data_IF_756498681431
#
_entry.id   IF_756498681431
#
_cell.length_a   1.000
_cell.length_b   1.000
_cell.length_c   1.000
_cell.angle_alpha   90.00
_cell.angle_beta   90.00
_cell.angle_gamma   90.00
#
_symmetry.space_group_name_H-M   'P 1'
#
loop_
_entity.id
_entity.type
_entity.pdbx_description
1 polymer ?
#
# COMPACT_ATOMS: atom_id res chain seq x y z
N UNK A 1 -35.89 -14.36 -4.67
CA UNK A 1 -35.56 -13.88 -3.72
C UNK A 1 -33.49 -14.08 -4.08
N UNK A 2 -33.13 -13.14 -4.06
CA UNK A 2 -31.70 -13.21 -4.06
C UNK A 2 -30.98 -13.07 -2.59
N UNK A 3 -30.61 -14.39 -2.75
CA UNK A 3 -29.90 -14.57 -0.79
C UNK A 3 -28.56 -13.72 -0.91
N UNK A 4 -28.73 -12.58 0.26
CA UNK A 4 -27.80 -11.86 0.47
C UNK A 4 -26.10 -12.07 0.24
N UNK A 5 -25.85 -13.54 0.80
CA UNK A 5 -25.11 -13.99 -0.19
C UNK A 5 -24.33 -13.73 -1.91
N UNK A 6 -25.09 -13.49 -2.53
CA UNK A 6 -24.91 -13.63 -3.25
C UNK A 6 -24.73 -11.80 -4.02
N UNK A 7 -24.47 -11.21 -3.26
CA UNK A 7 -24.42 -9.48 -3.22
C UNK A 7 -23.10 -9.64 -3.15
N UNK A 8 -22.09 -10.19 -2.54
CA UNK A 8 -20.59 -10.09 -1.82
C UNK A 8 -19.91 -10.68 -3.33
N UNK A 9 -20.03 -11.76 -3.95
CA UNK A 9 -19.85 -12.43 -5.06
C UNK A 9 -19.56 -11.18 -6.36
N UNK A 10 -20.67 -10.71 -7.05
CA UNK A 10 -20.84 -9.97 -7.84
C UNK A 10 -20.34 -9.02 -8.43
N UNK A 11 -19.66 -8.37 -7.81
CA UNK A 11 -18.81 -7.01 -7.78
C UNK A 11 -19.30 -5.62 -8.22
N UNK A 12 -20.55 -5.34 -7.74
CA UNK A 12 -21.23 -4.44 -7.81
C UNK A 12 -22.19 -4.43 -9.74
N UNK A 13 -22.12 -5.65 -10.40
CA UNK A 13 -22.77 -5.38 -11.32
C UNK A 13 -21.97 -5.10 -12.65
N UNK A 14 -21.68 -5.98 -13.24
CA UNK A 14 -20.78 -5.92 -14.85
C UNK A 14 -19.56 -5.41 -14.28
N UNK A 15 -19.09 -6.52 -14.24
CA UNK A 15 -17.59 -6.91 -14.24
C UNK A 15 -16.84 -8.05 -15.46
N UNK A 16 -15.80 -8.04 -15.91
CA UNK A 16 -15.87 -9.36 -17.10
C UNK A 16 -15.08 -10.18 -16.10
N UNK A 17 -15.51 -11.73 -16.48
CA UNK A 17 -14.90 -13.25 -16.00
C UNK A 17 -13.41 -12.90 -15.91
N UNK A 18 -12.56 -11.84 -16.65
CA UNK A 18 -11.28 -12.01 -16.03
C UNK A 18 -11.53 -11.10 -14.58
N UNK A 19 -11.71 -10.32 -14.07
CA UNK A 19 -12.33 -9.22 -13.21
C UNK A 19 -12.71 -9.91 -11.88
N UNK A 20 -13.33 -10.61 -12.44
CA UNK A 20 -14.60 -11.99 -11.67
C UNK A 20 -13.43 -12.33 -10.93
N UNK A 21 -12.75 -13.35 -11.93
CA UNK A 21 -11.73 -14.41 -11.20
C UNK A 21 -11.01 -13.60 -10.33
N UNK A 22 -10.10 -12.40 -10.17
CA UNK A 22 -8.94 -11.85 -9.97
C UNK A 22 -9.37 -11.18 -8.58
N UNK A 23 -10.77 -10.89 -8.28
CA UNK A 23 -11.53 -10.42 -6.73
C UNK A 23 -11.69 -11.52 -6.43
N UNK A 24 -11.98 -13.01 -6.47
CA UNK A 24 -11.89 -14.13 -5.72
C UNK A 24 -10.67 -14.48 -5.20
N UNK A 25 -9.54 -14.44 -6.09
CA UNK A 25 -8.18 -14.72 -5.79
C UNK A 25 -7.89 -13.73 -4.64
N UNK A 26 -7.96 -12.92 -5.13
CA UNK A 26 -7.82 -11.50 -3.65
C UNK A 26 -8.45 -11.58 -2.70
N UNK A 27 -9.73 -12.21 -2.78
CA UNK A 27 -10.48 -12.21 -1.59
C UNK A 27 -9.88 -13.37 -0.88
N UNK A 28 -9.63 -14.40 -1.35
CA UNK A 28 -8.96 -15.65 -0.72
C UNK A 28 -7.74 -15.46 0.49
N UNK A 29 -6.60 -14.82 -0.33
CA UNK A 29 -5.46 -13.84 0.06
C UNK A 29 -6.21 -12.94 1.31
N UNK A 30 -7.20 -12.28 1.31
CA UNK A 30 -7.54 -11.50 2.61
C UNK A 30 -8.58 -12.24 3.28
N UNK A 31 -9.37 -13.28 3.46
CA UNK A 31 -9.85 -13.95 4.30
C UNK A 31 -9.34 -14.94 5.01
N UNK A 32 -8.12 -15.89 4.09
CA UNK A 32 -7.01 -17.03 4.58
C UNK A 32 -8.39 -18.71 4.01
N UNK A 33 -7.23 -19.29 3.85
CA UNK A 33 -7.54 -20.45 3.51
C UNK A 33 -9.11 -21.30 4.06
N UNK A 34 -9.25 -20.97 5.11
CA UNK A 34 -9.61 -22.10 6.15
C UNK A 34 -11.70 -20.82 5.57
N UNK A 35 -11.22 -19.51 6.24
CA UNK A 35 -12.30 -18.85 5.73
C UNK A 35 -13.14 -19.07 4.08
N UNK A 36 -12.19 -18.68 3.23
CA UNK A 36 -12.49 -18.55 2.05
C UNK A 36 -12.90 -20.06 1.69
N UNK A 37 -12.52 -21.43 1.75
CA UNK A 37 -13.02 -22.50 1.55
C UNK A 37 -14.57 -22.78 2.47
N UNK A 38 -14.45 -22.17 3.72
CA UNK A 38 -16.14 -22.64 4.21
C UNK A 38 -17.17 -21.58 3.36
N UNK A 39 -16.48 -20.63 3.14
CA UNK A 39 -17.97 -19.55 2.23
C UNK A 39 -17.85 -19.96 1.05
N UNK A 40 -17.05 -20.53 0.11
CA UNK A 40 -17.27 -21.00 -1.28
C UNK A 40 -18.28 -22.35 -0.81
N UNK A 41 -17.72 -22.90 0.15
CA UNK A 41 -18.53 -24.23 0.53
C UNK A 41 -20.09 -24.02 0.60
N UNK A 42 -20.24 -22.94 1.37
CA UNK A 42 -21.61 -22.86 2.16
C UNK A 42 -22.33 -21.96 0.42
N UNK A 43 -21.54 -21.46 -0.44
CA UNK A 43 -22.31 -21.06 -1.05
C UNK A 43 -22.43 -22.19 -2.56
N UNK A 44 -22.02 -23.27 -2.75
CA UNK A 44 -22.05 -24.16 -3.52
C UNK A 44 -22.91 -24.97 -2.80
N UNK A 45 -22.97 -24.99 -1.63
CA UNK A 45 -24.34 -25.70 -1.00
C UNK A 45 -25.52 -25.36 -1.30
N UNK A 46 -25.36 -23.89 -0.63
CA UNK A 46 -26.89 -22.97 -0.87
C UNK A 46 -27.43 -23.22 -2.93
N UNK A 47 -26.48 -23.13 -3.85
CA UNK A 47 -26.93 -23.29 -5.25
C UNK A 47 -27.02 -24.67 -5.48
N UNK A 48 -26.76 -25.90 -4.43
CA UNK A 48 -27.09 -27.23 -4.97
C UNK A 48 -26.12 -28.11 -5.60
N UNK A 49 -25.36 -27.20 -6.53
CA UNK A 49 -24.28 -27.90 -6.67
C UNK A 49 -23.41 -26.86 -7.24
N UNK A 50 -21.73 -27.61 -7.73
CA UNK A 50 -20.76 -26.60 -7.92
C UNK A 50 -20.67 -25.66 -9.54
N UNK A 51 -22.02 -26.77 -10.39
CA UNK A 51 -21.66 -26.24 -12.03
C UNK A 51 -23.62 -25.27 -11.44
N UNK A 52 -24.07 -25.29 -10.85
CA UNK A 52 -25.20 -24.26 -10.56
C UNK A 52 -24.45 -22.86 -9.83
N UNK A 53 -23.63 -23.36 -9.26
CA UNK A 53 -22.81 -22.10 -8.44
C UNK A 53 -21.94 -21.52 -9.32
N UNK A 54 -21.67 -22.23 -10.50
CA UNK A 54 -20.60 -21.41 -11.11
C UNK A 54 -21.22 -20.41 -12.08
N UNK A 55 -22.65 -21.20 -12.51
CA UNK A 55 -23.58 -20.35 -13.61
C UNK A 55 -24.58 -19.77 -12.97
N UNK A 56 -24.39 -19.31 -11.34
CA UNK A 56 -24.78 -18.66 -10.77
C UNK A 56 -23.89 -17.23 -10.26
N UNK A 57 -22.80 -17.14 -10.67
CA UNK A 57 -21.29 -16.39 -10.31
C UNK A 57 -20.93 -15.92 -12.31
N UNK A 58 -21.41 -16.85 -13.09
CA UNK A 58 -21.30 -16.07 -14.30
C UNK A 58 -20.26 -16.29 -14.77
N UNK A 59 -19.84 -17.69 -14.46
CA UNK A 59 -18.30 -18.70 -14.73
C UNK A 59 -18.42 -19.60 -14.99
N UNK A 60 -17.63 -20.16 -15.96
CA UNK A 60 -17.32 -21.62 -16.10
C UNK A 60 -16.99 -22.59 -15.10
N UNK A 61 -17.30 -23.93 -15.16
CA UNK A 61 -17.15 -24.96 -14.17
C UNK A 61 -15.62 -24.86 -13.22
N UNK A 62 -14.79 -25.07 -14.69
CA UNK A 62 -13.62 -24.68 -15.19
C UNK A 62 -12.63 -23.51 -13.92
N UNK A 63 -13.37 -22.64 -14.36
CA UNK A 63 -12.88 -20.82 -13.18
C UNK A 63 -13.38 -21.84 -12.30
N UNK A 64 -14.07 -22.13 -12.04
CA UNK A 64 -14.42 -22.08 -10.23
C UNK A 64 -13.69 -23.18 -9.42
N UNK A 65 -13.37 -24.10 -10.63
CA UNK A 65 -12.47 -25.25 -9.50
C UNK A 65 -10.85 -24.83 -9.53
N UNK A 66 -10.61 -23.72 -10.65
CA UNK A 66 -9.40 -23.04 -10.30
C UNK A 66 -9.20 -21.89 -9.11
N UNK A 67 -10.43 -21.35 -9.14
CA UNK A 67 -10.34 -20.43 -7.31
C UNK A 67 -10.41 -21.86 -6.32
N UNK A 68 -11.10 -22.54 -6.60
CA UNK A 68 -10.90 -23.05 -5.36
C UNK A 68 -9.50 -24.23 -5.37
N UNK A 69 -8.84 -24.59 -6.02
CA UNK A 69 -7.54 -24.95 -5.87
C UNK A 69 -6.35 -24.09 -5.59
N UNK A 70 -6.88 -22.69 -6.28
CA UNK A 70 -6.18 -21.61 -5.34
C UNK A 70 -6.08 -21.56 -4.09
N UNK A 71 -7.89 -21.43 -3.56
CA UNK A 71 -7.61 -21.19 -2.07
C UNK A 71 -7.28 -22.43 -1.20
N UNK A 72 -6.93 -23.87 -2.00
CA UNK A 72 -6.64 -24.72 -1.08
C UNK A 72 -4.89 -24.67 -0.73
N UNK A 73 -4.10 -23.96 -1.97
CA UNK A 73 -2.84 -23.87 -2.16
C UNK A 73 -2.64 -22.35 -1.02
N UNK A 74 -3.31 -21.89 -0.43
CA UNK A 74 -3.39 -20.53 0.09
C UNK A 74 -2.16 -21.20 1.59
N UNK A 75 -1.40 -20.71 1.98
CA UNK A 75 -0.51 -21.03 3.66
C UNK A 75 -1.70 -21.71 4.24
N UNK A 76 -1.39 -22.27 5.10
CA UNK A 76 -2.31 -23.16 6.52
C UNK A 76 -2.59 -21.64 7.28
N UNK A 77 -1.51 -20.68 7.56
CA UNK A 77 -1.60 -19.92 8.59
C UNK A 77 -1.91 -18.38 7.60
N UNK A 78 -2.93 -17.94 7.76
CA UNK A 78 -3.40 -16.69 7.58
C UNK A 78 -2.06 -15.72 7.67
N UNK A 79 -1.32 -15.49 6.31
CA UNK A 79 -0.25 -14.04 6.45
C UNK A 79 -1.59 -13.19 7.04
N UNK A 80 -1.35 -12.46 8.01
CA UNK A 80 -1.85 -11.69 8.74
C UNK A 80 -2.25 -10.03 7.83
N UNK A 81 -3.07 -10.22 6.73
CA UNK A 81 -3.20 -9.02 6.29
C UNK A 81 -2.78 -7.90 7.46
N UNK A 82 -1.96 -7.23 7.23
CA UNK A 82 -1.70 -5.96 8.07
C UNK A 82 -2.04 -5.14 6.99
N UNK A 83 -3.18 -4.51 7.39
CA UNK A 83 -3.68 -3.39 6.82
C UNK A 83 -2.97 -2.06 7.23
N UNK A 84 -1.71 -1.09 6.83
CA UNK A 84 -0.72 -0.31 6.94
C UNK A 84 -2.16 0.50 7.29
N UNK A 85 -1.52 1.10 8.87
CA UNK A 85 -2.16 2.07 9.43
C UNK A 85 -2.37 3.43 8.73
N UNK A 86 -1.38 3.51 8.04
CA UNK A 86 -1.33 4.89 7.37
C UNK A 86 -1.50 4.52 5.93
N UNK A 87 -1.97 5.38 4.88
CA UNK A 87 -1.65 6.00 3.61
C UNK A 87 -0.76 6.11 2.88
N UNK A 88 -0.13 6.56 3.84
CA UNK A 88 1.20 8.00 3.18
C UNK A 88 2.20 8.48 4.41
N UNK A 89 3.08 7.69 4.55
CA UNK A 89 4.36 8.41 5.49
C UNK A 89 5.06 9.62 4.89
N UNK A 90 5.40 10.65 5.46
CA UNK A 90 5.82 11.63 4.84
C UNK A 90 7.26 11.74 5.59
N UNK A 91 8.21 11.56 4.52
CA UNK A 91 9.84 11.49 5.63
C UNK A 91 10.64 12.81 4.75
N UNK A 92 11.16 13.77 5.85
CA UNK A 92 11.98 15.15 5.72
C UNK A 92 12.71 15.39 6.57
N UNK A 93 13.79 16.04 6.39
CA UNK A 93 14.62 16.35 7.46
C UNK A 93 13.89 17.80 8.68
N UNK A 94 14.30 17.88 9.58
CA UNK A 94 13.47 19.24 10.40
C UNK A 94 13.72 20.43 9.89
N UNK A 95 14.30 20.95 8.98
CA UNK A 95 15.02 21.78 8.36
C UNK A 95 13.43 22.19 7.28
N UNK A 96 13.30 21.11 7.07
CA UNK A 96 11.87 21.42 5.52
C UNK A 96 10.45 21.08 6.39
N UNK A 97 10.65 20.85 7.80
CA UNK A 97 9.29 21.02 8.51
C UNK A 97 8.19 22.11 7.94
N UNK A 98 8.13 23.27 8.12
CA UNK A 98 7.40 24.18 7.58
C UNK A 98 6.44 23.83 6.62
N UNK A 99 7.49 23.12 5.47
CA UNK A 99 6.48 23.01 3.92
C UNK A 99 5.58 21.46 4.53
N UNK A 100 6.38 20.25 5.08
CA UNK A 100 6.22 19.22 4.76
C UNK A 100 4.54 18.83 6.04
N UNK A 101 4.88 19.77 7.22
CA UNK A 101 3.32 20.46 8.00
C UNK A 101 2.33 20.75 7.17
N UNK A 102 2.66 21.86 6.54
CA UNK A 102 1.45 22.12 5.39
C UNK A 102 0.89 21.21 4.46
N UNK A 103 1.85 20.30 3.80
CA UNK A 103 1.32 19.26 2.95
C UNK A 103 0.66 18.29 3.89
N UNK A 104 1.25 17.62 5.01
CA UNK A 104 0.50 16.77 6.11
C UNK A 104 -1.27 17.63 6.26
N UNK A 105 -1.54 18.51 6.68
CA UNK A 105 -2.63 19.22 6.87
C UNK A 105 -3.47 19.05 6.00
N UNK A 106 -3.02 19.39 4.96
CA UNK A 106 -3.81 19.63 3.70
C UNK A 106 -4.52 17.90 3.21
N UNK A 107 -3.30 17.02 3.23
CA UNK A 107 -3.35 15.66 3.03
C UNK A 107 -4.50 14.53 4.03
N UNK A 108 -4.31 15.64 5.28
CA UNK A 108 -5.72 15.15 6.60
C UNK A 108 -7.10 15.57 6.02
N UNK A 109 -7.17 16.96 5.28
CA UNK A 109 -8.13 17.36 4.94
C UNK A 109 -8.89 16.60 3.87
N UNK A 110 -7.64 15.81 3.46
CA UNK A 110 -8.39 15.43 2.05
C UNK A 110 -8.66 13.35 2.39
N UNK A 111 -9.00 13.43 3.90
CA UNK A 111 -9.14 11.90 4.39
C UNK A 111 -8.46 11.04 4.40
N UNK A 112 -6.76 11.48 3.77
CA UNK A 112 -5.47 10.42 3.63
C UNK A 112 -4.84 10.31 5.40
N UNK A 113 -4.78 8.61 5.55
CA UNK A 113 -3.83 8.65 6.40
C UNK A 113 -2.40 8.81 7.12
N UNK A 114 -2.39 9.93 7.17
CA UNK A 114 -0.90 10.14 7.41
C UNK A 114 -0.12 9.74 8.43
N UNK A 115 0.98 9.44 8.41
CA UNK A 115 2.26 8.89 9.53
C UNK A 115 2.93 10.04 8.87
N UNK A 116 2.95 11.08 9.96
CA UNK A 116 3.44 12.33 10.25
C UNK A 116 4.50 12.02 11.40
N UNK A 117 5.84 11.79 11.02
CA UNK A 117 6.90 11.80 12.05
C UNK A 117 8.06 12.93 11.70
N UNK A 118 8.37 13.28 12.99
CA UNK A 118 9.55 14.38 13.21
C UNK A 118 10.46 13.75 13.16
N UNK A 119 11.97 13.53 12.75
CA UNK A 119 13.24 12.89 12.76
C UNK A 119 13.79 14.09 14.20
N UNK A 120 12.82 13.67 14.76
CA UNK A 120 13.31 14.74 16.08
C UNK A 120 14.58 13.44 16.51
N UNK A 121 15.85 14.41 17.04
CA UNK A 121 17.03 13.91 17.13
C UNK A 121 16.73 12.99 18.77
N UNK A 122 15.40 13.37 19.30
CA UNK A 122 15.45 12.75 20.70
C UNK A 122 14.84 11.07 20.29
N UNK A 123 13.98 11.20 19.29
CA UNK A 123 13.44 9.60 18.78
C UNK A 123 14.75 8.72 18.35
N UNK A 124 15.58 8.94 17.72
CA UNK A 124 16.80 8.03 17.69
C UNK A 124 17.74 8.16 18.28
N UNK A 125 17.46 8.44 19.88
CA UNK A 125 19.14 8.31 21.40
C UNK A 125 18.53 7.06 21.39
N UNK A 126 19.23 6.30 20.71
CA UNK A 126 19.42 4.80 21.02
C UNK A 126 18.41 3.75 19.96
N UNK A 127 17.87 4.48 19.08
CA UNK A 127 17.81 3.41 18.26
C UNK A 127 17.84 4.00 16.87
N UNK A 128 18.39 2.57 16.23
CA UNK A 128 19.24 2.52 14.44
C UNK A 128 17.96 3.28 13.70
N UNK A 129 18.01 4.48 13.72
CA UNK A 129 17.12 4.95 12.12
C UNK A 129 17.15 3.96 11.27
N UNK A 130 17.61 3.11 11.04
CA UNK A 130 17.02 2.17 9.67
C UNK A 130 15.87 0.99 10.27
N UNK A 131 16.18 0.61 11.70
CA UNK A 131 14.95 0.09 12.15
C UNK A 131 13.54 0.82 12.41
N UNK A 132 13.70 1.73 12.71
CA UNK A 132 12.65 2.67 12.57
C UNK A 132 11.83 3.29 11.23
N UNK A 133 13.00 3.39 10.16
CA UNK A 133 12.86 3.32 8.71
C UNK A 133 12.07 2.54 7.99
N UNK A 134 12.73 1.20 8.68
CA UNK A 134 11.99 -0.32 8.31
C UNK A 134 10.57 -0.56 8.53
N UNK A 135 10.73 -0.36 9.83
CA UNK A 135 9.46 -0.56 10.64
C UNK A 135 7.86 0.25 9.99
N UNK A 136 8.29 1.81 10.03
CA UNK A 136 7.52 2.38 9.15
C UNK A 136 7.18 2.19 7.50
N UNK A 137 8.28 1.70 6.93
CA UNK A 137 8.24 1.99 5.68
C UNK A 137 7.54 0.63 5.20
N UNK A 138 7.87 -0.44 6.29
CA UNK A 138 7.76 -1.53 5.96
C UNK A 138 6.22 -2.52 6.11
N UNK A 139 5.79 -1.83 7.03
CA UNK A 139 4.41 -2.35 7.65
C UNK A 139 3.09 -1.14 8.42
N UNK A 140 3.70 0.16 7.97
CA UNK A 140 2.83 1.02 8.70
C UNK A 140 2.11 1.85 7.85
N UNK A 141 2.96 2.07 6.53
CA UNK A 141 1.91 2.88 5.18
C UNK A 141 2.16 2.05 3.73
N UNK A 142 1.18 2.83 3.08
CA UNK A 142 0.62 2.32 1.70
C UNK A 142 1.62 2.87 0.50
N UNK A 143 2.79 4.02 0.84
CA UNK A 143 3.48 4.81 0.57
C UNK A 143 4.09 5.65 1.12
N UNK A 144 5.37 6.13 0.77
CA UNK A 144 6.20 6.49 1.56
C UNK A 144 6.89 7.86 0.50
N UNK A 145 6.49 9.11 0.97
CA UNK A 145 6.72 10.72 0.36
C UNK A 145 8.48 11.00 1.00
N UNK A 146 9.57 10.76 0.07
CA UNK A 146 10.83 11.40 0.72
C UNK A 146 11.16 12.67 0.06
N UNK A 147 11.15 13.58 1.20
CA UNK A 147 11.62 14.99 1.03
C UNK A 147 12.98 15.00 0.81
N UNK A 148 13.22 15.11 -0.38
CA UNK A 148 14.64 14.96 -0.54
C UNK A 148 15.78 16.67 -0.59
N UNK A 149 16.00 16.92 0.45
CA UNK A 149 16.96 17.90 0.43
C UNK A 149 18.51 17.60 0.92
N UNK A 150 19.51 18.30 0.70
CA UNK A 150 20.95 18.30 1.31
C UNK A 150 20.77 18.10 3.04
N UNK A 151 19.80 18.55 3.90
CA UNK A 151 19.42 18.52 5.05
C UNK A 151 19.28 17.05 5.09
N UNK A 152 18.04 16.35 4.22
CA UNK A 152 17.87 14.80 4.57
C UNK A 152 19.08 13.86 3.93
N UNK A 153 20.19 14.15 3.11
CA UNK A 153 21.24 13.49 3.35
C UNK A 153 21.94 13.30 4.48
N UNK A 154 22.43 15.00 4.49
CA UNK A 154 23.23 15.02 5.95
C UNK A 154 22.69 14.28 6.92
N UNK A 155 21.84 14.38 7.51
CA UNK A 155 21.33 13.60 8.65
C UNK A 155 21.42 11.88 8.45
N UNK A 156 20.56 11.23 7.31
CA UNK A 156 20.70 9.96 7.16
C UNK A 156 22.00 9.54 6.51
N UNK A 157 22.88 9.91 5.82
CA UNK A 157 23.77 9.29 4.92
C UNK A 157 25.12 9.48 5.45
N UNK A 158 25.38 9.79 6.51
CA UNK A 158 26.74 10.49 7.27
C UNK A 158 27.66 9.40 7.73
N UNK A 159 27.25 8.09 7.08
CA UNK A 159 28.31 6.90 7.66
C UNK A 159 27.88 6.00 6.07
N UNK A 160 29.79 5.98 5.17
CA UNK A 160 29.51 5.13 4.36
C UNK A 160 28.83 3.49 4.34
N UNK A 161 28.96 2.76 5.30
CA UNK A 161 28.93 1.17 5.74
C UNK A 161 27.27 1.33 5.18
N UNK A 162 26.53 2.34 6.25
CA UNK A 162 25.16 2.88 6.68
C UNK A 162 24.59 2.46 5.43
N UNK A 163 25.33 3.73 4.38
CA UNK A 163 24.95 4.14 2.85
C UNK A 163 24.65 3.15 1.93
N UNK A 164 25.86 2.23 2.11
CA UNK A 164 25.40 1.25 1.01
C UNK A 164 24.76 0.04 1.51
N UNK A 165 23.96 -0.17 2.74
CA UNK A 165 22.34 -0.33 3.10
C UNK A 165 21.79 -0.35 2.76
N UNK A 166 21.25 1.40 3.25
CA UNK A 166 20.51 1.89 2.76
C UNK A 166 20.14 2.30 1.37
N UNK A 167 20.85 2.42 0.66
CA UNK A 167 21.01 2.45 -1.04
C UNK A 167 20.51 0.91 -1.19
N UNK A 168 20.60 -0.17 -1.09
CA UNK A 168 20.06 -1.47 -1.37
C UNK A 168 18.62 -1.61 -1.25
N UNK A 169 18.17 -1.08 0.32
CA UNK A 169 16.97 -1.32 0.56
C UNK A 169 16.27 0.04 -0.24
N UNK A 170 16.19 0.81 -0.90
CA UNK A 170 16.02 1.89 -1.73
C UNK A 170 15.51 1.31 -3.39
N UNK A 171 16.47 0.75 -3.75
CA UNK A 171 16.55 0.10 -4.83
C UNK A 171 15.60 -1.32 -5.32
N UNK A 172 15.26 -1.72 -3.28
CA UNK A 172 14.21 -3.11 -3.74
C UNK A 172 12.89 -2.83 -3.44
N UNK A 173 12.78 -1.28 -3.12
CA UNK A 173 11.04 -0.69 -2.79
C UNK A 173 10.74 0.25 -3.70
N UNK A 174 11.14 0.01 -5.08
CA UNK A 174 11.29 1.29 -5.91
C UNK A 174 9.49 1.46 -6.17
N UNK A 175 8.49 0.80 -6.13
CA UNK A 175 7.10 1.03 -6.43
C UNK A 175 6.59 2.29 -5.77
N UNK A 176 7.02 1.84 -4.15
CA UNK A 176 6.27 2.32 -2.81
C UNK A 176 6.91 3.95 -2.53
N UNK A 177 8.27 4.06 -3.31
CA UNK A 177 8.56 5.53 -2.79
C UNK A 177 8.35 6.82 -3.86
N UNK A 178 7.85 7.79 -3.14
CA UNK A 178 7.62 8.76 -4.20
C UNK A 178 8.69 9.65 -3.69
N UNK A 179 9.81 10.02 -4.37
CA UNK A 179 10.61 11.15 -4.15
C UNK A 179 10.13 12.19 -4.52
N UNK A 180 10.47 13.63 -3.92
CA UNK A 180 10.24 14.46 -4.27
C UNK A 180 11.14 15.37 -3.64
N UNK A 181 11.63 17.01 -4.37
CA UNK A 181 12.95 17.12 -3.65
C UNK A 181 12.72 18.72 -4.02
N UNK A 182 13.22 19.16 -2.75
CA UNK A 182 13.92 20.84 -2.70
C UNK A 182 14.88 21.05 -3.23
N UNK A 183 15.64 20.55 -3.81
CA UNK A 183 17.05 21.27 -4.23
C UNK A 183 17.64 19.65 -5.22
N UNK A 184 18.80 20.04 -5.65
CA UNK A 184 19.51 18.86 -6.80
C UNK A 184 20.20 17.86 -6.14
N UNK A 185 19.78 17.56 -4.64
CA UNK A 185 21.07 16.59 -3.90
C UNK A 185 20.49 15.23 -4.36
N UNK A 186 21.51 14.57 -4.66
CA UNK A 186 21.61 13.10 -4.93
C UNK A 186 21.24 12.07 -3.61
N UNK A 187 20.51 11.43 -3.71
CA UNK A 187 20.32 10.27 -2.59
C UNK A 187 20.89 8.97 -3.05
N UNK A 188 22.06 8.35 -2.69
CA UNK A 188 22.45 6.91 -3.21
C UNK A 188 20.99 5.95 -3.28
N UNK A 189 20.95 4.71 -3.73
CA UNK A 189 19.65 4.13 -4.07
C UNK A 189 18.65 4.16 -4.68
N UNK A 190 18.16 5.84 -4.76
CA UNK A 190 17.25 6.63 -5.50
C UNK A 190 18.25 7.19 -7.25
N UNK A 191 17.60 5.85 -8.74
CA UNK A 191 17.98 6.54 -9.46
C UNK A 191 17.95 7.58 -9.89
N UNK A 192 18.35 8.24 -10.69
CA UNK A 192 18.47 9.63 -11.52
C UNK A 192 17.17 9.40 -12.38
N UNK A 193 17.42 8.14 -13.07
CA UNK A 193 15.93 7.69 -13.70
C UNK A 193 14.25 7.45 -13.10
N UNK A 194 14.76 7.98 -12.14
CA UNK A 194 13.16 7.76 -11.26
C UNK A 194 12.55 9.48 -10.99
N UNK A 195 11.16 9.20 -11.67
CA UNK A 195 10.61 10.33 -11.94
C UNK A 195 10.24 10.92 -10.31
N UNK A 196 10.76 12.14 -9.76
CA UNK A 196 10.36 12.58 -9.19
C UNK A 196 9.38 13.82 -9.37
N UNK A 197 9.06 14.93 -8.39
CA UNK A 197 8.40 16.06 -8.29
C UNK A 197 9.49 17.05 -7.74
N UNK A 198 9.78 18.24 -8.40
CA UNK A 198 10.09 19.03 -7.77
C UNK A 198 9.04 19.77 -6.92
N UNK A 199 9.67 20.11 -5.81
CA UNK A 199 8.95 21.18 -4.43
C UNK A 199 9.66 22.45 -4.82
N UNK A 200 9.96 23.22 -5.79
CA UNK A 200 10.33 24.56 -5.89
C UNK A 200 9.14 24.75 -6.82
N UNK A 201 8.21 24.49 -7.37
CA UNK A 201 7.51 24.40 -8.33
C UNK A 201 5.80 24.23 -8.11
N UNK A 202 5.61 24.11 -6.57
CA UNK A 202 4.76 23.29 -6.37
C UNK A 202 4.08 24.02 -4.75
N UNK A 203 3.19 25.07 -4.47
CA UNK A 203 2.83 24.64 -2.97
C UNK A 203 2.14 23.37 -2.50
N UNK A 204 2.51 23.51 -0.97
CA UNK A 204 2.11 22.39 -0.21
C UNK A 204 0.43 21.68 -0.77
N UNK A 205 -0.06 22.63 -1.07
CA UNK A 205 -1.45 22.51 -1.33
C UNK A 205 -1.41 21.57 -2.45
N UNK A 206 -1.27 21.64 -3.69
CA UNK A 206 -0.36 21.62 -4.82
C UNK A 206 -0.40 20.07 -5.00
N UNK A 207 0.53 19.95 -3.81
CA UNK A 207 1.78 18.60 -3.74
C UNK A 207 0.82 17.84 -2.89
N UNK A 208 -0.14 17.49 -2.07
CA UNK A 208 -1.02 16.95 -1.07
C UNK A 208 -1.92 16.55 -2.29
N UNK A 209 -2.42 17.50 -3.23
CA UNK A 209 -3.20 17.19 -4.02
C UNK A 209 -2.65 15.89 -5.18
N UNK A 210 -1.41 16.02 -5.41
CA UNK A 210 -0.74 15.00 -6.12
C UNK A 210 -0.49 13.78 -5.27
N UNK A 211 0.09 13.87 -4.42
CA UNK A 211 0.06 12.98 -3.23
C UNK A 211 -1.29 12.14 -3.27
N UNK A 212 -2.37 12.53 -2.87
CA UNK A 212 -3.99 12.06 -2.90
C UNK A 212 -3.95 11.27 -3.97
N UNK A 213 -4.27 11.89 -5.07
CA UNK A 213 -4.57 11.64 -6.92
C UNK A 213 -3.50 10.12 -6.81
N UNK A 214 -2.05 10.13 -6.59
CA UNK A 214 -1.26 8.96 -6.31
C UNK A 214 -1.42 7.91 -5.78
N UNK A 215 -2.13 7.90 -4.63
CA UNK A 215 -2.57 7.06 -3.34
C UNK A 215 -3.84 6.36 -4.15
N UNK A 216 -4.97 7.34 -4.65
CA UNK A 216 -6.12 6.26 -5.30
C UNK A 216 -7.17 7.24 -3.86
N UNK A 217 -8.36 6.84 -4.44
CA UNK A 217 -9.39 6.91 -3.43
C UNK A 217 -9.25 5.73 -2.67
N UNK A 218 -8.99 5.96 -1.81
CA UNK A 218 -9.29 4.37 -0.62
C UNK A 218 -10.61 4.40 -0.19
N UNK A 219 -11.60 4.21 -1.05
CA UNK A 219 -12.64 3.64 -0.67
C UNK A 219 -12.46 2.29 0.11
N UNK A 220 -12.47 2.38 1.32
CA UNK A 220 -12.95 1.18 2.06
C UNK A 220 -14.31 0.97 2.21
N UNK A 221 -14.94 0.09 2.21
CA UNK A 221 -16.14 -0.44 1.63
C UNK A 221 -16.75 -0.68 2.79
N UNK A 222 -17.74 0.25 3.38
CA UNK A 222 -19.28 0.15 4.32
C UNK A 222 -19.27 -0.74 4.11
#
# INVERSE_FOLDING_TARGET
>A
MVNESHKKYTGGGQVSTGYRTLFWETWGNVVGKDKALEQLGHFVADCGSKKQAAGALGVSYATLRKVELSYQALPEQPSVYVVPDYDVALSFAGEDRSYVEEVAKYLIKLEVKVFYDKYAEVDLWGRNLYTHLDDVYQKKANYVVIFISQYYKDKLWTNHERESAQARAFQERRDYILPARFDQTEIPGIRTTTGYIDLNRKTPEEFALLIARKIGPNQEIE
#
